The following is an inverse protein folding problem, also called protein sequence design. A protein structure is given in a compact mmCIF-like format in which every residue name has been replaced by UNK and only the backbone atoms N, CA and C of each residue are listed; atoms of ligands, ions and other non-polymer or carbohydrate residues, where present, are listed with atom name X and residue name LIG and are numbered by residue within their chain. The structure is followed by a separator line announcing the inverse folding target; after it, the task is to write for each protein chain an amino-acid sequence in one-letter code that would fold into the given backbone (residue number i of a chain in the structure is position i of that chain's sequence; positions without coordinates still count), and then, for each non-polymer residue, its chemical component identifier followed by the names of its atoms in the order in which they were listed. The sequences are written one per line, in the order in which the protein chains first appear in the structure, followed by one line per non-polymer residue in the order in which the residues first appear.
data_IF_740106178668
#
_entry.id   IF_740106178668
#
_cell.length_a   1.000
_cell.length_b   1.000
_cell.length_c   1.000
_cell.angle_alpha   90.00
_cell.angle_beta   90.00
_cell.angle_gamma   90.00
#
_symmetry.space_group_name_H-M   'P 1'
#
loop_
_entity.id
_entity.type
_entity.pdbx_description
1 polymer ?
#
# COMPACT_ATOMS: atom_id res chain seq x y z
N UNK A 1 35.83 -19.66 -38.84
CA UNK A 1 36.26 -19.44 -37.62
C UNK A 1 35.22 -18.27 -36.84
N UNK A 2 34.55 -18.49 -36.88
CA UNK A 2 33.01 -17.78 -36.09
C UNK A 2 33.70 -17.03 -34.19
N UNK A 3 34.46 -15.96 -34.63
CA UNK A 3 34.45 -14.84 -33.35
C UNK A 3 33.12 -14.98 -32.54
N UNK A 4 32.73 -15.73 -31.87
CA UNK A 4 32.05 -15.91 -31.02
C UNK A 4 32.26 -14.53 -29.87
N UNK A 5 31.93 -13.33 -30.14
CA UNK A 5 32.56 -12.40 -29.10
C UNK A 5 31.49 -12.55 -28.25
N UNK A 6 32.23 -13.17 -26.73
CA UNK A 6 31.86 -13.24 -25.41
C UNK A 6 30.77 -11.97 -25.07
N UNK A 7 29.94 -11.81 -25.33
CA UNK A 7 29.19 -10.61 -24.54
C UNK A 7 29.61 -10.65 -23.08
N UNK A 8 30.58 -9.92 -22.60
CA UNK A 8 30.91 -9.54 -21.56
C UNK A 8 29.55 -9.49 -20.90
N UNK A 9 29.11 -10.32 -19.79
CA UNK A 9 27.75 -9.94 -18.62
C UNK A 9 28.37 -8.72 -18.27
N UNK A 10 27.70 -7.24 -18.88
CA UNK A 10 28.05 -6.24 -17.71
C UNK A 10 27.19 -6.42 -16.23
N UNK A 11 29.01 -6.80 -15.52
CA UNK A 11 28.54 -6.87 -13.97
C UNK A 11 28.16 -5.91 -13.60
N UNK A 12 26.77 -5.92 -12.93
CA UNK A 12 26.94 -4.36 -11.70
C UNK A 12 27.63 -4.58 -11.12
N UNK A 13 28.30 -4.26 -10.16
CA UNK A 13 29.45 -4.20 -8.85
C UNK A 13 28.74 -2.90 -7.97
N UNK A 14 28.28 -3.64 -6.68
CA UNK A 14 27.74 -2.89 -6.10
C UNK A 14 29.03 -2.53 -5.00
N UNK A 15 28.87 -0.95 -5.16
CA UNK A 15 30.52 -0.21 -4.21
C UNK A 15 30.07 -0.45 -3.07
N UNK A 16 31.03 0.03 -2.17
CA UNK A 16 30.75 0.79 -0.42
C UNK A 16 29.47 1.48 -0.16
N UNK A 17 29.45 2.23 -1.00
CA UNK A 17 28.14 3.64 -1.30
C UNK A 17 27.12 3.06 -1.42
N UNK A 18 26.53 2.25 -2.31
CA UNK A 18 25.14 1.26 -3.04
C UNK A 18 24.86 0.16 -1.60
N UNK A 19 26.06 0.13 -0.92
CA UNK A 19 26.02 -1.01 0.31
C UNK A 19 25.67 -0.45 1.08
N UNK A 20 26.02 0.82 1.61
CA UNK A 20 25.55 2.07 2.40
C UNK A 20 23.80 2.20 2.69
N UNK A 21 24.09 2.79 1.00
CA UNK A 21 22.20 3.27 1.10
C UNK A 21 21.36 2.25 1.16
N UNK A 22 21.90 0.74 0.57
CA UNK A 22 20.74 -0.45 0.66
C UNK A 22 20.65 -0.57 2.36
N UNK A 23 21.77 -0.84 3.41
CA UNK A 23 21.74 -0.50 4.61
C UNK A 23 20.89 -0.04 5.48
N UNK A 24 20.84 1.83 4.80
CA UNK A 24 20.25 2.57 5.67
C UNK A 24 18.65 2.76 4.96
N UNK A 25 18.52 2.21 3.74
CA UNK A 25 16.88 2.24 3.59
C UNK A 25 16.03 0.96 3.78
N UNK A 26 17.41 -0.22 4.20
CA UNK A 26 16.52 -1.19 4.96
C UNK A 26 16.37 -1.21 6.13
N UNK A 27 16.74 -0.14 7.43
CA UNK A 27 16.88 0.45 8.56
C UNK A 27 15.49 0.81 8.67
N UNK A 28 15.23 1.83 7.78
CA UNK A 28 13.87 2.45 6.97
C UNK A 28 12.36 1.94 7.08
N UNK A 29 12.99 0.54 6.16
CA UNK A 29 12.14 -0.01 5.67
C UNK A 29 11.36 -0.79 6.88
N UNK A 30 12.84 -1.27 7.79
CA UNK A 30 12.12 -2.16 8.80
C UNK A 30 11.42 -1.24 10.07
N UNK A 31 11.85 0.03 10.74
CA UNK A 31 10.95 0.76 11.07
C UNK A 31 9.57 1.41 10.45
N UNK A 32 9.53 0.98 9.03
CA UNK A 32 8.38 1.66 8.89
C UNK A 32 7.47 0.07 8.38
N UNK A 33 8.16 -0.85 8.61
CA UNK A 33 6.86 -2.25 8.80
C UNK A 33 6.37 -2.14 10.17
N UNK A 34 6.89 -1.80 10.92
CA UNK A 34 6.54 -2.07 12.92
C UNK A 34 5.53 -1.12 12.70
N UNK A 35 6.04 0.31 12.36
CA UNK A 35 4.90 0.82 12.19
C UNK A 35 4.03 0.99 11.67
N UNK A 36 3.44 0.58 10.62
CA UNK A 36 2.18 -0.30 9.62
C UNK A 36 1.67 -1.53 10.23
N UNK A 37 2.26 -2.59 10.98
CA UNK A 37 1.89 -3.18 11.59
C UNK A 37 1.07 -3.14 13.00
N UNK A 38 1.38 -2.02 13.35
CA UNK A 38 0.79 -1.52 14.75
C UNK A 38 -0.19 -0.49 14.54
N UNK A 39 0.00 -0.03 13.33
CA UNK A 39 -1.16 0.85 12.77
C UNK A 39 -2.71 -0.31 12.38
N UNK A 40 -1.68 -1.33 11.47
CA UNK A 40 -2.91 -2.67 11.34
C UNK A 40 -3.66 -3.07 12.03
N UNK A 41 -2.64 -3.15 13.62
CA UNK A 41 -3.39 -4.26 14.74
C UNK A 41 -4.30 -3.04 15.54
N UNK A 42 -4.37 -1.73 15.03
CA UNK A 42 -5.20 -0.32 16.11
C UNK A 42 -6.21 -0.68 15.07
N UNK A 43 -5.90 -1.27 13.92
CA UNK A 43 -7.20 -0.92 12.94
C UNK A 43 -8.26 -2.02 13.13
N UNK A 44 -7.48 -3.18 13.63
CA UNK A 44 -8.69 -4.35 13.68
C UNK A 44 -9.16 -3.81 15.17
N UNK A 45 -8.63 -3.20 16.21
CA UNK A 45 -8.84 -2.87 17.17
C UNK A 45 -9.88 -2.12 17.26
N UNK A 46 -10.15 -1.31 16.35
CA UNK A 46 -10.94 0.03 16.41
C UNK A 46 -12.17 -1.00 15.09
N UNK A 47 -12.23 -2.18 14.95
CA UNK A 47 -13.27 -3.11 14.68
C UNK A 47 -14.64 -3.29 15.66
N UNK A 48 -13.81 -3.47 16.92
CA UNK A 48 -14.86 -3.99 17.88
C UNK A 48 -15.68 -2.92 18.26
N UNK A 49 -14.83 -1.28 18.01
CA UNK A 49 -15.33 -0.11 18.40
C UNK A 49 -16.72 0.50 17.88
N UNK A 50 -17.09 -0.21 16.22
CA UNK A 50 -17.57 0.26 15.28
C UNK A 50 -19.17 0.78 16.04
N UNK A 51 -19.72 -0.57 16.87
CA UNK A 51 -20.87 -0.89 17.02
C UNK A 51 -21.41 0.86 18.05
N UNK A 52 -20.72 0.88 18.95
CA UNK A 52 -20.75 2.16 19.68
C UNK A 52 -20.50 3.33 18.85
N UNK A 53 -19.85 3.66 17.80
CA UNK A 53 -19.62 4.72 16.82
C UNK A 53 -20.20 4.92 15.87
N UNK A 54 -21.19 4.29 15.58
CA UNK A 54 -22.55 3.93 14.80
C UNK A 54 -23.23 4.97 15.24
N UNK A 55 -23.14 4.11 16.52
CA UNK A 55 -24.49 4.56 17.63
C UNK A 55 -24.46 6.44 17.92
N UNK A 56 -23.02 6.57 18.61
CA UNK A 56 -23.21 8.13 18.31
C UNK A 56 -22.77 8.80 17.29
N UNK A 57 -22.86 8.19 15.97
CA UNK A 57 -23.23 9.44 14.76
C UNK A 57 -24.30 9.31 14.44
N UNK A 58 -25.07 8.07 14.69
CA UNK A 58 -26.79 8.24 14.31
C UNK A 58 -27.52 9.23 15.61
N UNK A 59 -26.91 9.20 16.52
CA UNK A 59 -27.20 9.93 17.62
C UNK A 59 -26.83 11.51 17.00
N UNK A 60 -25.79 11.91 16.81
CA UNK A 60 -25.12 13.41 16.23
C UNK A 60 -25.72 13.81 14.76
N UNK A 61 -25.80 12.55 13.82
CA UNK A 61 -25.97 13.05 12.60
C UNK A 61 -27.82 12.51 11.84
N UNK A 62 -28.46 11.63 12.29
CA UNK A 62 -29.46 10.70 12.16
C UNK A 62 -29.29 10.11 10.60
N UNK A 63 -30.41 10.69 9.66
CA UNK A 63 -30.43 10.90 8.51
C UNK A 63 -29.79 11.00 7.94
N UNK A 64 -28.78 11.98 8.22
CA UNK A 64 -27.48 12.77 7.48
C UNK A 64 -26.50 11.25 8.02
N UNK A 65 -26.15 10.69 8.35
CA UNK A 65 -25.00 9.38 8.21
C UNK A 65 -24.86 9.24 7.30
N UNK A 66 -23.63 8.92 6.62
CA UNK A 66 -23.01 8.72 5.11
C UNK A 66 -22.72 7.03 5.39
N UNK A 67 -22.92 6.59 6.78
CA UNK A 67 -22.47 5.22 6.76
C UNK A 67 -23.71 4.55 7.35
N UNK A 68 -24.93 4.88 7.24
CA UNK A 68 -26.01 4.46 7.61
C UNK A 68 -26.08 3.20 6.61
N UNK A 69 -26.33 3.48 5.13
CA UNK A 69 -26.55 2.70 3.93
C UNK A 69 -25.30 1.08 4.36
N UNK A 70 -24.28 1.69 5.12
CA UNK A 70 -23.27 0.27 5.11
C UNK A 70 -23.95 -0.50 6.18
N UNK A 71 -24.57 -0.10 7.27
CA UNK A 71 -24.61 -0.27 8.84
C UNK A 71 -23.48 -0.83 9.18
N UNK A 72 -23.17 -1.26 10.38
CA UNK A 72 -22.24 -1.77 11.47
C UNK A 72 -21.39 -2.59 11.30
N UNK A 73 -22.00 -3.73 10.33
CA UNK A 73 -21.76 -4.88 9.95
C UNK A 73 -20.58 -4.58 8.40
N UNK A 74 -21.45 -4.01 7.81
CA UNK A 74 -20.50 -3.47 6.43
C UNK A 74 -19.22 -2.70 6.48
N UNK A 75 -19.03 -1.51 7.64
CA UNK A 75 -18.38 -0.86 8.16
C UNK A 75 -17.24 -1.45 8.70
N UNK A 76 -17.61 -2.60 9.78
CA UNK A 76 -16.24 -3.92 9.89
C UNK A 76 -16.02 -4.50 8.98
N UNK A 77 -16.40 -4.81 7.94
CA UNK A 77 -15.54 -5.78 6.54
C UNK A 77 -15.36 -4.69 6.15
N UNK A 78 -15.50 -3.53 5.82
CA UNK A 78 -14.48 -2.60 5.18
C UNK A 78 -13.30 -2.40 5.91
N UNK A 79 -13.31 -2.02 7.51
CA UNK A 79 -12.06 -1.89 7.72
C UNK A 79 -11.42 -2.73 8.26
N UNK A 80 -11.84 -3.91 8.05
CA UNK A 80 -11.05 -5.35 8.34
C UNK A 80 -10.42 -5.26 7.14
N UNK A 81 -10.99 -5.46 5.61
CA UNK A 81 -10.54 -5.07 4.50
C UNK A 81 -9.73 -4.31 4.28
N UNK A 82 -9.64 -3.03 5.03
CA UNK A 82 -8.59 -1.62 4.40
C UNK A 82 -7.61 -2.37 5.43
N UNK A 83 -7.47 -2.66 6.62
CA UNK A 83 -6.59 -3.71 7.48
C UNK A 83 -5.75 -4.31 6.54
N UNK A 84 -6.15 -5.44 6.02
CA UNK A 84 -5.52 -6.45 5.17
C UNK A 84 -4.57 -5.78 4.20
N UNK A 85 -5.43 -4.80 3.29
CA UNK A 85 -4.61 -3.61 2.13
C UNK A 85 -2.92 -3.40 3.09
N UNK A 86 -3.20 -2.49 4.13
CA UNK A 86 -2.34 -1.94 4.75
C UNK A 86 -1.33 -2.53 5.11
N UNK A 87 -1.53 -4.22 5.62
CA UNK A 87 -1.14 -5.47 6.47
C UNK A 87 -0.01 -6.11 5.51
N UNK A 88 -0.44 -5.65 4.08
CA UNK A 88 0.84 -6.76 3.51
C UNK A 88 1.59 -5.81 2.40
N UNK A 89 1.59 -4.25 2.54
CA UNK A 89 2.81 -3.12 2.13
C UNK A 89 3.52 -3.32 3.48
N UNK A 90 3.13 -3.44 4.47
CA UNK A 90 4.57 -3.55 5.62
C UNK A 90 4.60 -4.86 5.79
N UNK A 91 4.52 -6.05 5.83
CA UNK A 91 5.11 -6.99 5.13
C UNK A 91 6.00 -7.43 4.14
N UNK A 92 5.87 -6.56 3.16
CA UNK A 92 6.78 -6.46 2.45
C UNK A 92 7.95 -6.01 2.38
N UNK A 93 7.94 -4.59 3.17
CA UNK A 93 8.62 -4.01 3.88
C UNK A 93 9.43 -4.63 4.58
N UNK A 94 8.97 -5.46 5.58
CA UNK A 94 9.91 -6.41 6.61
C UNK A 94 11.12 -7.59 5.99
N UNK A 95 10.15 -8.05 4.76
CA UNK A 95 11.25 -8.83 4.24
C UNK A 95 11.89 -7.94 3.29
N UNK A 96 11.79 -6.56 2.93
CA UNK A 96 12.96 -5.99 2.11
C UNK A 96 14.09 -5.84 3.08
N UNK A 97 13.50 -5.24 4.22
CA UNK A 97 14.51 -4.84 5.58
C UNK A 97 15.41 -6.21 5.66
N UNK A 98 14.46 -7.07 5.93
CA UNK A 98 15.82 -8.56 6.69
C UNK A 98 16.57 -9.11 5.57
N UNK A 99 16.44 -9.22 4.41
CA UNK A 99 17.17 -9.27 3.32
C UNK A 99 18.27 -8.85 2.54
N UNK A 100 18.04 -7.05 2.71
CA UNK A 100 19.02 -6.47 2.40
C UNK A 100 19.39 -6.62 3.19
N UNK A 101 19.60 -6.53 4.77
CA UNK A 101 20.67 -6.06 5.76
C UNK A 101 21.58 -7.70 5.72
N UNK A 102 20.74 -8.37 5.37
CA UNK A 102 21.84 -9.70 5.34
C UNK A 102 22.44 -10.24 3.79
N UNK A 103 22.21 -9.48 3.03
CA UNK A 103 22.42 -9.44 1.52
C UNK A 103 24.10 -8.29 1.45
N UNK A 104 23.37 -6.93 2.45
CA UNK A 104 24.93 -6.37 2.74
C UNK A 104 25.82 -6.62 3.69
N UNK A 105 25.50 -7.33 4.61
CA UNK A 105 26.33 -7.83 5.40
C UNK A 105 27.36 -9.19 4.96
N UNK A 106 26.60 -9.74 4.20
CA UNK A 106 27.95 -11.55 3.88
C UNK A 106 28.07 -11.13 2.22
N UNK A 107 27.84 -9.86 1.30
CA UNK A 107 28.12 -9.71 0.03
C UNK A 107 27.06 -10.78 -0.42
N UNK A 108 26.10 -11.03 -0.17
CA UNK A 108 25.72 -12.32 -0.82
C UNK A 108 24.55 -11.82 -2.11
N UNK A 109 24.82 -11.74 -3.52
CA UNK A 109 24.41 -11.25 -4.54
C UNK A 109 22.55 -12.03 -4.60
N UNK A 110 22.66 -13.56 -4.44
CA UNK A 110 21.13 -14.04 -4.34
C UNK A 110 19.98 -13.54 -3.53
N UNK A 111 20.82 -12.98 -2.35
CA UNK A 111 20.25 -12.46 -1.30
C UNK A 111 19.73 -11.14 -1.34
N UNK A 112 20.77 -10.37 -2.51
CA UNK A 112 20.23 -9.14 -3.03
C UNK A 112 19.30 -8.94 -3.62
N UNK A 113 19.33 -9.96 -4.46
CA UNK A 113 18.27 -10.28 -5.58
C UNK A 113 16.92 -10.34 -5.30
N UNK A 114 16.59 -11.32 -4.32
CA UNK A 114 15.44 -11.51 -3.15
C UNK A 114 15.01 -10.19 -2.81
N UNK A 115 15.82 -9.37 -2.20
CA UNK A 115 15.47 -8.01 -1.89
C UNK A 115 14.70 -6.89 -2.16
N UNK A 116 15.83 -6.67 -3.51
CA UNK A 116 15.49 -5.73 -4.94
C UNK A 116 13.67 -6.13 -5.49
N UNK A 117 13.31 -7.81 -5.07
CA UNK A 117 12.38 -8.54 -5.75
C UNK A 117 11.36 -7.92 -4.75
N UNK A 118 11.29 -7.72 -3.55
CA UNK A 118 10.13 -7.35 -2.43
C UNK A 118 10.22 -5.88 -2.36
N UNK A 119 11.01 -4.82 -2.21
CA UNK A 119 10.91 -3.93 -3.06
C UNK A 119 10.29 -3.68 -4.47
N UNK A 120 10.69 -4.14 -4.86
CA UNK A 120 9.95 -4.10 -6.52
C UNK A 120 8.10 -4.51 -6.16
N UNK A 121 8.03 -5.50 -5.92
CA UNK A 121 6.48 -6.14 -5.15
C UNK A 121 5.60 -4.77 -4.36
N UNK A 122 6.69 -4.15 -3.16
CA UNK A 122 6.20 -3.18 -2.49
C UNK A 122 5.72 -1.98 -3.72
N UNK A 123 6.44 -1.27 -4.84
CA UNK A 123 6.02 -0.45 -5.48
C UNK A 123 4.99 -0.47 -6.39
N UNK A 124 4.94 -2.02 -6.87
CA UNK A 124 3.78 -2.36 -7.76
C UNK A 124 2.82 -2.63 -6.64
N UNK A 125 2.40 -2.70 -5.40
CA UNK A 125 1.51 -2.77 -4.73
C UNK A 125 0.42 -1.56 -4.72
N UNK A 126 1.71 -0.67 -4.29
CA UNK A 126 0.90 0.68 -4.07
C UNK A 126 0.65 1.43 -5.76
N UNK A 127 1.40 1.75 -6.27
CA UNK A 127 1.40 2.11 -8.00
C UNK A 127 0.16 1.60 -8.27
N UNK A 128 -0.14 0.23 -8.25
CA UNK A 128 -1.49 -0.40 -9.21
C UNK A 128 -2.57 0.13 -7.85
N UNK A 129 -2.74 0.37 -6.79
CA UNK A 129 -3.79 0.49 -5.58
C UNK A 129 -4.04 2.08 -6.18
N UNK A 130 -2.90 3.12 -6.62
CA UNK A 130 -3.03 4.29 -7.13
C UNK A 130 -3.69 4.55 -8.43
N UNK A 131 -3.39 3.58 -9.42
CA UNK A 131 -3.95 3.73 -10.69
C UNK A 131 -5.30 3.21 -10.13
N UNK A 132 -5.66 2.60 -9.65
CA UNK A 132 -7.29 1.83 -8.95
C UNK A 132 -8.02 3.20 -8.60
N UNK A 133 -7.55 3.89 -7.74
CA UNK A 133 -7.71 5.32 -6.93
C UNK A 133 -8.28 6.40 -8.55
N UNK A 134 -7.15 6.85 -8.56
CA UNK A 134 -7.38 7.39 -9.91
C UNK A 134 -8.52 7.10 -11.05
N UNK A 135 -8.94 6.21 -11.52
CA UNK A 135 -9.59 5.51 -12.49
C UNK A 135 -10.96 5.77 -11.37
N UNK A 136 -11.51 5.30 -10.22
CA UNK A 136 -12.41 5.97 -9.59
C UNK A 136 -12.66 7.25 -9.44
N UNK A 137 -11.26 8.34 -8.84
CA UNK A 137 -11.74 9.57 -8.90
C UNK A 137 -12.36 9.96 -10.11
N UNK A 138 -12.06 9.74 -11.52
CA UNK A 138 -12.27 10.06 -12.92
C UNK A 138 -13.85 9.88 -12.75
N UNK A 139 -14.37 8.24 -12.74
CA UNK A 139 -15.63 8.44 -12.70
C UNK A 139 -16.37 8.94 -11.82
N UNK A 140 -16.10 9.13 -10.88
CA UNK A 140 -16.95 9.85 -9.54
C UNK A 140 -17.02 11.40 -10.23
N UNK A 141 -15.84 12.00 -10.90
CA UNK A 141 -16.14 13.49 -11.86
C UNK A 141 -17.03 13.12 -13.03
N UNK A 142 -16.73 12.35 -14.00
CA UNK A 142 -17.99 11.86 -14.58
C UNK A 142 -18.82 11.94 -14.24
N UNK A 143 -19.55 11.38 -13.78
CA UNK A 143 -20.77 11.19 -13.12
C UNK A 143 -21.63 12.43 -12.38
N UNK A 144 -20.42 12.79 -11.73
CA UNK A 144 -21.14 14.00 -11.05
C UNK A 144 -21.24 15.20 -12.38
N UNK A 145 -20.44 15.52 -13.22
CA UNK A 145 -20.53 16.36 -14.23
C UNK A 145 -22.17 15.89 -15.25
N UNK A 146 -22.61 14.48 -15.38
CA UNK A 146 -23.34 14.33 -16.03
C UNK A 146 -24.78 14.38 -15.19
N UNK A 147 -24.70 14.33 -13.72
CA UNK A 147 -25.97 14.49 -12.97
C UNK A 147 -26.16 15.79 -12.90
N UNK A 148 -25.04 16.88 -12.65
CA UNK A 148 -24.94 18.38 -12.58
C UNK A 148 -25.61 18.91 -13.52
N UNK A 149 -25.56 18.31 -15.12
CA UNK A 149 -25.74 18.68 -16.34
C UNK A 149 -27.87 18.66 -16.37
N UNK A 150 -27.81 17.10 -15.84
CA UNK A 150 -29.22 16.64 -16.27
C UNK A 150 -29.93 17.51 -14.71
N UNK A 151 -29.37 17.65 -13.93
CA UNK A 151 -30.39 18.45 -12.75
C UNK A 151 -30.40 19.96 -13.14
N UNK A 152 -29.17 20.24 -14.20
CA UNK A 152 -29.74 21.96 -14.57
C UNK A 152 -30.67 22.10 -15.72
N UNK A 153 -30.89 20.79 -16.71
CA UNK A 153 -31.95 20.69 -17.42
C UNK A 153 -32.87 20.78 -17.01
N UNK A 154 -33.52 19.88 -15.48
CA UNK A 154 -34.71 19.93 -14.95
C UNK A 154 -35.35 21.22 -14.68
N UNK A 155 -34.27 22.32 -14.22
CA UNK A 155 -34.39 23.26 -13.60
C UNK A 155 -34.92 24.29 -14.56
N UNK A 156 -34.71 24.18 -15.60
CA UNK A 156 -35.20 25.26 -16.82
C UNK A 156 -36.72 25.43 -17.73
#
# INVERSE_FOLDING_TARGET
MENIEEKESEVLIITEDIRSYIYETAKWANFLSIVGFIFTALMVLCTFAVGAFMSVMDNAMGAANPYAPMGTAGLTVLLLFCALIYFYPSLLLFKYANAAKKAVLFADQATLSIAMGKMKSFFKFWGILMIVALAFYGLVILFGIIAGIGAASLAT
#
